data_IF_808846892716
#
_entry.id   IF_808846892716
#
_cell.length_a   1.000
_cell.length_b   1.000
_cell.length_c   1.000
_cell.angle_alpha   90.00
_cell.angle_beta   90.00
_cell.angle_gamma   90.00
#
_symmetry.space_group_name_H-M   'P 1'
#
loop_
_entity.id
_entity.type
_entity.pdbx_description
1 polymer ?
#
# COMPACT_ATOMS: atom_id res chain seq x y z
N UNK A 1 10.19 -10.18 23.83
CA UNK A 1 10.80 -8.78 23.88
C UNK A 1 9.98 -8.00 22.94
N UNK A 2 9.86 -7.15 22.90
CA UNK A 2 8.85 -6.38 21.29
C UNK A 2 10.10 -6.11 20.28
N UNK A 3 11.36 -6.50 20.75
CA UNK A 3 12.04 -5.92 19.16
C UNK A 3 12.32 -6.99 18.73
N UNK A 4 12.17 -8.05 19.45
CA UNK A 4 12.18 -9.59 18.59
C UNK A 4 10.62 -9.84 17.55
N UNK A 5 9.88 -8.94 17.95
CA UNK A 5 8.47 -8.97 16.91
C UNK A 5 8.58 -8.59 15.92
N UNK A 6 9.10 -6.83 16.35
CA UNK A 6 9.60 -5.75 15.48
C UNK A 6 10.25 -6.50 14.35
N UNK A 7 11.67 -7.56 14.53
CA UNK A 7 12.39 -7.55 13.95
C UNK A 7 11.72 -9.02 12.86
N UNK A 8 10.96 -9.83 13.29
CA UNK A 8 10.23 -10.92 12.90
C UNK A 8 9.72 -10.49 11.91
N UNK A 9 8.79 -9.53 12.17
CA UNK A 9 7.56 -8.76 11.65
C UNK A 9 8.51 -8.27 10.30
N UNK A 10 8.93 -7.45 10.32
CA UNK A 10 9.53 -6.98 9.03
C UNK A 10 10.38 -8.06 8.42
N UNK A 11 11.28 -9.01 8.78
CA UNK A 11 11.46 -9.85 7.59
C UNK A 11 10.74 -10.76 7.10
N UNK A 12 9.37 -11.55 7.60
CA UNK A 12 7.95 -11.88 7.55
C UNK A 12 7.96 -10.84 5.98
N UNK A 13 7.14 -9.85 6.28
CA UNK A 13 7.24 -8.57 5.46
C UNK A 13 7.83 -8.52 4.29
N UNK A 14 9.04 -8.41 4.38
CA UNK A 14 10.22 -8.10 3.40
C UNK A 14 10.22 -9.54 2.39
N UNK A 15 10.78 -10.56 2.70
CA UNK A 15 10.36 -11.97 2.18
C UNK A 15 8.95 -11.88 1.23
N UNK A 16 7.66 -11.76 1.72
CA UNK A 16 6.19 -11.67 1.10
C UNK A 16 6.43 -10.59 0.25
N UNK A 17 6.72 -9.73 0.47
CA UNK A 17 6.70 -8.49 -0.77
C UNK A 17 7.66 -8.58 -2.03
N UNK A 18 9.08 -9.36 -1.93
CA UNK A 18 10.06 -8.93 -2.63
C UNK A 18 10.11 -10.95 -3.30
N UNK A 19 9.22 -11.72 -3.26
CA UNK A 19 9.09 -12.73 -3.85
C UNK A 19 8.84 -12.57 -4.93
N UNK A 20 10.08 -13.08 -6.03
CA UNK A 20 10.15 -12.97 -7.27
C UNK A 20 9.34 -13.88 -7.94
N UNK A 21 8.27 -14.73 -7.94
CA UNK A 21 7.65 -15.55 -8.35
C UNK A 21 6.18 -14.60 -8.92
N UNK A 22 5.87 -13.69 -8.36
CA UNK A 22 4.57 -13.08 -7.55
C UNK A 22 4.96 -11.70 -7.36
N UNK A 23 4.30 -10.49 -8.21
CA UNK A 23 4.20 -9.24 -8.34
C UNK A 23 2.92 -8.73 -7.11
N UNK A 24 3.78 -8.49 -6.22
CA UNK A 24 2.94 -8.00 -5.22
C UNK A 24 2.65 -6.13 -5.36
N UNK A 25 1.47 -5.73 -4.63
CA UNK A 25 1.09 -4.24 -4.84
C UNK A 25 0.80 -4.32 -2.93
N UNK A 26 1.47 -2.83 -2.71
CA UNK A 26 1.48 -2.14 -1.38
C UNK A 26 -0.04 -2.49 -0.54
N UNK A 27 -1.02 -2.45 -1.14
CA UNK A 27 -2.24 -2.92 -0.25
C UNK A 27 -2.13 -4.64 0.05
N UNK A 28 -1.65 -5.67 -1.20
CA UNK A 28 -1.85 -6.99 -0.31
C UNK A 28 -0.56 -6.98 0.99
N UNK A 29 0.41 -6.40 0.82
CA UNK A 29 0.90 -5.74 2.40
C UNK A 29 0.78 -5.86 3.56
N UNK A 30 -0.68 -4.54 3.06
CA UNK A 30 -1.11 -4.23 4.41
C UNK A 30 -2.18 -5.57 4.85
N UNK A 31 -2.83 -6.08 3.99
CA UNK A 31 -3.56 -7.53 4.39
C UNK A 31 -2.75 -8.53 4.75
N UNK A 32 -1.67 -8.96 4.59
CA UNK A 32 -0.69 -9.43 5.07
C UNK A 32 -0.43 -8.97 6.29
N UNK A 33 -0.24 -8.07 6.47
CA UNK A 33 0.40 -7.28 8.24
C UNK A 33 -1.15 -7.67 9.12
N UNK A 34 -2.39 -7.22 8.37
CA UNK A 34 -3.56 -7.66 9.13
C UNK A 34 -3.45 -8.85 9.38
N UNK A 35 -3.42 -10.10 9.06
CA UNK A 35 -3.45 -11.88 8.82
C UNK A 35 -2.46 -12.21 10.18
N UNK A 36 -1.63 -11.30 10.07
CA UNK A 36 -0.77 -11.21 11.21
C UNK A 36 -0.80 -11.13 12.75
N UNK A 37 -1.57 -10.65 12.85
CA UNK A 37 -2.53 -10.11 14.24
C UNK A 37 -2.75 -11.48 14.98
N UNK A 38 -2.02 -11.25 16.15
CA UNK A 38 -2.76 -12.59 17.47
C UNK A 38 -2.26 -14.14 16.64
N UNK A 39 -2.07 -14.07 15.69
CA UNK A 39 -1.67 -15.24 15.44
C UNK A 39 0.12 -15.41 15.58
N UNK A 40 0.75 -14.34 14.80
CA UNK A 40 2.08 -14.88 15.27
C UNK A 40 2.97 -13.67 15.73
N UNK A 41 2.26 -12.39 15.69
CA UNK A 41 2.50 -11.11 16.54
C UNK A 41 1.70 -10.20 17.32
N UNK A 42 1.71 -9.57 18.16
CA UNK A 42 1.40 -8.50 19.08
C UNK A 42 0.26 -7.58 18.08
N UNK A 43 -0.90 -7.25 18.25
CA UNK A 43 -1.78 -6.37 17.78
C UNK A 43 -0.97 -4.62 18.14
N UNK A 44 -0.08 -4.26 19.43
CA UNK A 44 0.58 -3.48 19.42
C UNK A 44 1.79 -3.05 18.29
N UNK A 45 2.19 -4.44 18.01
CA UNK A 45 3.41 -4.31 17.04
C UNK A 45 2.98 -3.82 15.75
N UNK A 46 1.92 -5.22 15.66
CA UNK A 46 1.50 -4.38 14.07
C UNK A 46 0.92 -3.42 13.65
N UNK A 47 0.33 -2.92 14.71
CA UNK A 47 -0.56 -1.38 14.49
C UNK A 47 0.72 -0.28 14.14
N UNK A 48 1.61 -0.57 15.14
CA UNK A 48 2.68 0.45 15.00
C UNK A 48 3.76 0.18 13.39
N UNK A 49 3.67 -0.93 13.30
CA UNK A 49 4.11 -1.29 11.96
C UNK A 49 3.23 -0.53 10.55
N UNK A 50 1.65 -0.96 10.93
CA UNK A 50 0.76 -0.13 9.72
C UNK A 50 0.90 1.15 9.66
N UNK A 51 1.16 1.74 11.12
CA UNK A 51 1.07 3.35 11.20
C UNK A 51 1.97 3.93 10.43
N UNK A 52 3.52 3.46 10.40
CA UNK A 52 4.89 3.50 9.66
C UNK A 52 4.65 3.17 8.25
N UNK A 53 3.52 2.31 7.72
CA UNK A 53 3.64 2.14 6.47
C UNK A 53 3.16 2.83 5.45
N UNK A 54 3.52 3.68 4.96
CA UNK A 54 3.02 4.17 3.75
C UNK A 54 2.81 3.76 1.87
N UNK A 55 2.10 2.47 1.85
CA UNK A 55 2.11 2.15 1.11
C UNK A 55 2.00 2.44 -0.70
N UNK A 56 1.03 3.61 -0.83
CA UNK A 56 1.31 4.56 -2.09
C UNK A 56 1.77 6.15 -1.41
N UNK A 57 2.89 6.48 -1.41
CA UNK A 57 3.04 7.62 -0.74
C UNK A 57 2.95 8.92 -1.93
N UNK A 58 2.45 9.99 -1.22
CA UNK A 58 2.39 11.61 -2.71
C UNK A 58 3.61 11.32 -3.54
N UNK A 59 3.02 11.41 -4.26
CA UNK A 59 3.55 11.33 -5.79
C UNK A 59 3.72 10.15 -6.59
N UNK A 60 3.36 9.16 -6.34
CA UNK A 60 3.38 7.75 -6.61
C UNK A 60 2.57 7.55 -7.44
N UNK A 61 2.82 6.96 -8.98
CA UNK A 61 2.02 6.68 -10.08
C UNK A 61 1.61 5.92 -10.32
N UNK A 62 0.32 5.13 -10.58
CA UNK A 62 -0.76 4.14 -10.72
C UNK A 62 -1.62 3.91 -11.73
N UNK A 63 -1.10 2.89 -11.85
CA UNK A 63 -2.51 2.37 -12.23
C UNK A 63 -3.44 1.50 -12.10
N UNK A 64 -5.13 2.49 -12.29
CA UNK A 64 -5.99 2.05 -11.60
C UNK A 64 -7.39 0.92 -12.53
N UNK A 65 -8.12 0.13 -11.94
CA UNK A 65 -8.66 -0.98 -12.57
C UNK A 65 -9.46 -0.02 -13.70
N UNK A 66 -9.68 -0.36 -15.16
CA UNK A 66 -9.60 0.12 -16.42
C UNK A 66 -8.96 0.54 -16.87
N UNK A 67 -7.60 0.90 -16.62
CA UNK A 67 -6.83 0.85 -17.37
C UNK A 67 -6.27 2.48 -16.98
N UNK A 68 -6.99 3.10 -16.42
CA UNK A 68 -6.51 4.63 -15.92
C UNK A 68 -5.15 5.29 -15.17
N UNK A 69 -4.48 6.31 -15.81
CA UNK A 69 -3.37 5.71 -15.33
C UNK A 69 -3.57 7.76 -13.67
N UNK A 70 -2.86 7.85 -12.81
CA UNK A 70 -3.04 8.94 -12.04
C UNK A 70 -1.90 8.68 -11.09
N UNK A 71 -1.68 9.94 -10.28
CA UNK A 71 -0.83 10.08 -9.34
C UNK A 71 -1.07 10.34 -8.12
N UNK A 72 -0.94 9.72 -6.88
CA UNK A 72 -1.21 10.13 -5.69
C UNK A 72 -1.01 11.64 -5.19
N UNK A 73 -2.36 12.27 -5.08
CA UNK A 73 -2.27 13.59 -4.51
C UNK A 73 -2.56 13.91 -2.63
N UNK A 74 -3.60 12.91 -2.48
CA UNK A 74 -3.47 12.91 -1.01
C UNK A 74 -3.76 11.47 -0.24
N UNK A 75 -3.07 11.35 0.66
CA UNK A 75 -3.22 10.53 1.55
C UNK A 75 -4.35 10.15 2.67
N UNK A 76 -5.76 9.25 2.74
CA UNK A 76 -6.96 9.21 3.54
C UNK A 76 -6.43 8.90 4.72
N UNK A 77 -6.37 9.70 5.66
CA UNK A 77 -6.16 9.34 7.43
C UNK A 77 -6.91 7.86 7.79
N UNK A 78 -6.23 7.33 7.93
CA UNK A 78 -6.76 5.45 8.93
C UNK A 78 -7.00 4.81 7.42
N UNK A 79 -7.13 5.04 6.34
CA UNK A 79 -6.98 4.35 4.91
C UNK A 79 -5.83 4.77 3.99
N UNK A 80 -4.86 4.46 4.08
CA UNK A 80 -3.88 4.78 3.28
C UNK A 80 -3.29 3.96 1.85
N UNK A 81 -4.40 2.80 2.26
CA UNK A 81 -4.39 1.98 0.88
C UNK A 81 -5.64 2.63 -0.38
N UNK A 82 -6.39 3.40 0.05
CA UNK A 82 -7.12 4.71 -0.86
C UNK A 82 -6.36 5.48 -1.17
N UNK A 83 -6.04 6.11 -1.37
CA UNK A 83 -5.45 7.38 -1.71
C UNK A 83 -6.07 8.16 -2.65
N UNK A 84 -6.32 9.57 -2.53
CA UNK A 84 -6.60 10.68 -3.77
C UNK A 84 -6.06 10.61 -4.86
N UNK A 85 -6.03 10.07 -6.08
CA UNK A 85 -5.71 10.30 -7.28
C UNK A 85 -6.04 11.13 -8.07
N UNK A 86 -4.87 11.85 -9.00
CA UNK A 86 -4.97 12.51 -10.23
C UNK A 86 -5.06 12.15 -11.18
N UNK A 87 -6.04 11.80 -12.00
CA UNK A 87 -5.72 11.36 -13.21
C UNK A 87 -4.60 12.21 -14.10
N UNK A 88 -3.93 11.45 -15.23
CA UNK A 88 -3.04 12.02 -16.22
C UNK A 88 -3.58 12.46 -17.54
N UNK A 89 -4.66 12.24 -17.80
CA UNK A 89 -5.77 11.91 -19.09
C UNK A 89 -6.69 13.38 -19.10
N UNK A 90 -6.88 13.96 -17.93
CA UNK A 90 -7.79 14.93 -17.49
C UNK A 90 -7.35 15.95 -15.76
N UNK A 91 -7.97 16.55 -16.05
CA UNK A 91 -7.88 17.47 -14.30
C UNK A 91 -8.77 16.99 -14.00
N UNK A 92 -9.21 15.65 -13.17
CA UNK A 92 -9.61 15.11 -12.36
C UNK A 92 -9.19 14.37 -11.31
N UNK A 93 -9.98 14.27 -9.93
CA UNK A 93 -9.34 13.96 -8.65
C UNK A 93 -10.47 12.84 -8.78
N UNK A 94 -10.06 11.83 -8.30
CA UNK A 94 -10.73 10.24 -7.91
C UNK A 94 -10.34 9.96 -6.67
N UNK A 95 -11.07 10.33 -5.46
CA UNK A 95 -10.98 9.67 -3.82
C UNK A 95 -11.60 8.16 -4.38
N UNK A 96 -10.50 7.33 -4.08
CA UNK A 96 -10.32 5.58 -3.83
C UNK A 96 -11.62 5.41 -2.61
N UNK A 97 -11.61 6.26 -1.46
CA UNK A 97 -12.60 6.12 -0.49
C UNK A 97 -13.99 6.33 -0.44
N UNK A 98 -14.23 6.92 -1.93
CA UNK A 98 -15.37 7.30 -2.11
C UNK A 98 -15.75 6.51 -3.44
N UNK A 99 -15.15 6.43 -3.99
CA UNK A 99 -15.65 5.56 -5.62
C UNK A 99 -14.96 4.19 -5.70
N UNK A 100 -15.31 3.49 -5.03
CA UNK A 100 -14.89 1.81 -4.58
C UNK A 100 -14.89 1.02 -5.70
N UNK A 101 -14.99 1.45 -6.85
CA UNK A 101 -14.97 1.35 -8.01
C UNK A 101 -13.88 0.63 -8.34
N UNK A 102 -12.82 2.26 -8.21
CA UNK A 102 -11.71 2.40 -9.08
C UNK A 102 -10.54 1.04 -7.97
N UNK A 103 -10.03 0.14 -8.30
CA UNK A 103 -8.42 -0.34 -7.25
C UNK A 103 -6.68 0.29 -7.96
N UNK A 104 -5.90 -0.03 -7.14
CA UNK A 104 -5.00 -0.08 -7.40
C UNK A 104 -4.76 -1.01 -7.98
N UNK A 105 -3.92 -1.27 -9.45
CA UNK A 105 -3.63 -2.73 -10.07
C UNK A 105 -2.12 -1.89 -10.13
N UNK A 106 -1.10 -1.43 -10.46
CA UNK A 106 0.04 -1.33 -10.57
C UNK A 106 0.93 -0.11 -10.09
N UNK A 107 1.49 -0.44 -9.32
CA UNK A 107 2.70 1.08 -9.44
C UNK A 107 3.86 1.04 -10.59
N UNK A 108 3.51 2.25 -11.10
CA UNK A 108 3.98 2.69 -12.23
C UNK A 108 5.81 3.10 -11.58
N UNK A 109 6.94 2.26 -12.46
CA UNK A 109 8.08 2.65 -11.86
C UNK A 109 8.50 4.06 -12.10
N UNK A 110 9.37 4.70 -11.38
CA UNK A 110 10.00 5.78 -12.12
C UNK A 110 10.65 5.57 -13.26
N UNK A 111 10.93 5.88 -14.54
CA UNK A 111 11.84 5.37 -15.24
C UNK A 111 13.03 6.51 -14.80
N UNK A 112 14.20 5.87 -14.27
CA UNK A 112 15.23 6.51 -14.45
C UNK A 112 15.67 6.95 -15.97
N UNK A 113 15.90 8.06 -15.98
CA UNK A 113 16.73 8.91 -17.00
C UNK A 113 18.01 8.85 -16.60
#
# INVERSE_FOLDING_TARGET
>A
MESSQICGLASDFDYFMNDPTTRRLPSEGIDFLMSKIDSSYSYTVVSAFMKAFQPYPLGTRVTLSGGLKGTVRAINEGNSCRPVIQLEDRDTRIDLMKHMAFQIEKVIPHAQD
#
